data_IF_637952572029
#
_entry.id   IF_637952572029
#
_cell.length_a   1.000
_cell.length_b   1.000
_cell.length_c   1.000
_cell.angle_alpha   90.00
_cell.angle_beta   90.00
_cell.angle_gamma   90.00
#
_symmetry.space_group_name_H-M   'P 1'
#
loop_
_entity.id
_entity.type
_entity.pdbx_description
1 polymer ?
#
# COMPACT_ATOMS: atom_id res chain seq x y z
N UNK A 1 -20.09 7.50 3.81
CA UNK A 1 -18.80 7.21 3.03
C UNK A 1 -17.73 8.40 3.48
N UNK A 2 -16.50 7.58 4.55
CA UNK A 2 -15.46 7.57 4.86
C UNK A 2 -14.90 7.87 3.71
N UNK A 3 -14.02 8.89 3.14
CA UNK A 3 -13.27 10.01 2.23
C UNK A 3 -12.12 9.61 3.19
N UNK A 4 -10.85 8.70 2.60
CA UNK A 4 -9.76 9.15 3.02
C UNK A 4 -9.00 10.45 3.11
N UNK A 5 -8.40 10.85 5.00
CA UNK A 5 -8.31 12.53 4.34
C UNK A 5 -6.92 12.34 3.48
N UNK A 6 -6.61 13.46 2.80
CA UNK A 6 -5.40 13.70 2.13
C UNK A 6 -4.63 14.12 3.07
N UNK A 7 -3.60 13.61 2.57
CA UNK A 7 -2.04 13.50 3.29
C UNK A 7 -1.24 14.20 2.24
N UNK A 8 -0.65 15.14 2.89
CA UNK A 8 0.93 15.35 2.01
C UNK A 8 2.56 15.30 2.38
N UNK A 9 3.25 15.28 1.72
CA UNK A 9 4.65 15.23 1.99
C UNK A 9 5.35 15.95 1.42
N UNK A 10 7.17 16.16 1.07
CA UNK A 10 7.67 17.06 0.37
C UNK A 10 7.06 16.64 -0.89
N UNK A 11 7.15 15.76 -1.70
CA UNK A 11 7.44 15.70 -2.79
C UNK A 11 5.83 15.44 -3.37
N UNK A 12 4.84 14.48 -2.59
CA UNK A 12 3.66 13.61 -2.54
C UNK A 12 2.29 14.46 -2.38
N UNK A 13 1.28 14.05 -3.25
CA UNK A 13 -0.01 14.29 -2.61
C UNK A 13 -0.75 12.88 -2.25
N UNK A 14 -1.21 12.38 -1.13
CA UNK A 14 -1.75 10.93 -0.82
C UNK A 14 -2.95 11.48 -1.10
N UNK A 15 -4.34 11.16 -1.76
CA UNK A 15 -5.34 11.15 -2.22
C UNK A 15 -6.32 10.36 -2.02
N UNK A 16 -7.85 10.33 -1.71
CA UNK A 16 -8.46 9.18 -2.48
C UNK A 16 -8.60 9.22 -3.45
N UNK A 17 -8.48 8.03 -4.44
CA UNK A 17 -9.09 7.30 -5.76
C UNK A 17 -10.10 7.98 -6.25
N UNK A 18 -10.26 8.30 -7.87
CA UNK A 18 -11.37 8.61 -8.21
C UNK A 18 -11.76 7.96 -9.34
N UNK A 19 -12.97 7.99 -10.23
CA UNK A 19 -12.90 7.31 -11.32
C UNK A 19 -11.95 7.56 -12.20
N UNK A 20 -11.31 8.59 -12.12
CA UNK A 20 -10.34 8.92 -13.62
C UNK A 20 -9.13 7.72 -13.24
N UNK A 21 -8.97 7.69 -11.98
CA UNK A 21 -7.66 6.86 -11.88
C UNK A 21 -8.00 5.12 -12.11
N UNK A 22 -8.75 4.73 -12.17
CA UNK A 22 -9.06 3.52 -12.93
C UNK A 22 -8.10 3.03 -13.85
N UNK A 23 -7.98 3.50 -15.07
CA UNK A 23 -6.67 3.04 -16.06
C UNK A 23 -5.54 3.38 -15.40
N UNK A 24 -5.30 3.71 -14.73
CA UNK A 24 -4.26 3.62 -13.97
C UNK A 24 -4.08 2.72 -12.53
N UNK A 25 -4.79 1.82 -11.80
CA UNK A 25 -5.02 1.16 -10.73
C UNK A 25 -5.56 0.06 -11.62
N UNK A 26 -5.94 -0.31 -12.73
CA UNK A 26 -6.20 -1.60 -13.50
C UNK A 26 -4.86 -1.51 -14.32
N UNK A 27 -3.45 -0.97 -14.67
CA UNK A 27 -2.14 -0.73 -15.24
C UNK A 27 -1.37 -1.66 -13.97
N UNK A 28 -1.34 -1.33 -12.38
CA UNK A 28 -1.01 -1.42 -11.29
C UNK A 28 -1.35 -3.12 -11.43
N UNK A 29 -2.99 -3.51 -11.39
CA UNK A 29 -3.02 -4.72 -11.36
C UNK A 29 -3.12 -5.56 -12.22
N UNK A 30 -2.82 -4.88 -13.31
CA UNK A 30 -2.07 -6.41 -14.82
C UNK A 30 -0.63 -6.63 -14.32
N UNK A 31 0.08 -5.87 -13.88
CA UNK A 31 1.72 -5.80 -13.72
C UNK A 31 2.34 -6.85 -13.04
N UNK A 32 2.90 -7.33 -14.04
CA UNK A 32 3.77 -8.43 -13.53
C UNK A 32 4.98 -8.25 -12.13
N UNK A 33 5.57 -7.59 -12.96
CA UNK A 33 6.82 -7.09 -11.55
C UNK A 33 6.02 -6.33 -10.61
N UNK A 34 4.92 -5.73 -10.54
CA UNK A 34 4.49 -4.79 -9.37
C UNK A 34 3.79 -6.37 -8.30
N UNK A 35 2.69 -7.19 -9.00
CA UNK A 35 2.47 -8.23 -8.54
C UNK A 35 3.14 -9.45 -8.35
N UNK A 36 4.05 -9.13 -8.62
CA UNK A 36 5.21 -10.72 -8.35
C UNK A 36 4.88 -11.38 -6.92
N UNK A 37 4.89 -10.58 -5.93
CA UNK A 37 4.70 -10.73 -4.39
C UNK A 37 3.29 -10.80 -3.76
N UNK A 38 2.33 -10.29 -5.04
CA UNK A 38 0.94 -10.17 -4.77
C UNK A 38 0.18 -11.17 -5.43
N UNK A 39 0.22 -12.49 -5.28
CA UNK A 39 -0.29 -13.51 -6.18
C UNK A 39 -0.28 -13.29 -8.15
N UNK A 40 0.26 -13.15 -8.38
CA UNK A 40 0.79 -12.36 -9.95
C UNK A 40 -0.75 -11.07 -9.99
N UNK A 41 -0.48 -10.91 -11.57
CA UNK A 41 -1.52 -10.07 -12.25
C UNK A 41 -2.72 -10.72 -11.79
N UNK A 42 -3.82 -10.05 -11.62
CA UNK A 42 -5.04 -10.21 -11.36
C UNK A 42 -5.77 -10.61 -13.17
N UNK A 43 -6.53 -11.73 -12.87
CA UNK A 43 -7.35 -12.24 -14.07
C UNK A 43 -7.99 -10.94 -14.96
N UNK A 44 -8.01 -10.63 -16.12
CA UNK A 44 -9.13 -9.90 -16.94
C UNK A 44 -10.52 -9.91 -16.11
N UNK A 45 -10.97 -10.76 -16.12
CA UNK A 45 -12.85 -11.18 -15.40
C UNK A 45 -12.15 -10.75 -13.53
N UNK A 46 -11.59 -10.72 -13.20
CA UNK A 46 -11.81 -10.36 -11.76
C UNK A 46 -11.13 -8.47 -11.71
N UNK A 47 -11.06 -8.38 -13.04
CA UNK A 47 -10.31 -6.55 -12.41
C UNK A 47 -11.48 -6.09 -11.98
N UNK A 48 -12.82 -5.77 -12.50
CA UNK A 48 -13.93 -5.11 -11.92
C UNK A 48 -14.00 -5.15 -10.51
N UNK A 49 -14.37 -6.16 -10.10
CA UNK A 49 -13.67 -6.70 -8.50
C UNK A 49 -13.10 -6.06 -7.75
N UNK A 50 -11.70 -6.16 -8.11
CA UNK A 50 -10.66 -5.64 -7.16
C UNK A 50 -10.25 -4.27 -7.70
N UNK A 51 -10.55 -3.44 -8.65
CA UNK A 51 -11.35 -2.18 -8.88
C UNK A 51 -11.59 -1.48 -8.00
N UNK A 52 -12.91 -1.97 -8.23
CA UNK A 52 -14.08 -1.70 -6.93
C UNK A 52 -13.30 -1.18 -5.58
N UNK A 53 -12.66 -2.70 -5.22
CA UNK A 53 -12.24 -2.63 -3.81
C UNK A 53 -10.84 -1.39 -3.72
N UNK A 54 -10.79 -0.67 -4.41
CA UNK A 54 -9.80 0.54 -4.34
C UNK A 54 -10.59 1.45 -4.05
N UNK A 55 -11.56 1.75 -4.33
CA UNK A 55 -12.84 2.90 -4.47
C UNK A 55 -14.01 2.89 -3.37
N UNK A 56 -14.02 1.66 -2.79
CA UNK A 56 -15.22 1.34 -1.66
C UNK A 56 -14.29 0.41 -0.44
N UNK A 57 -14.36 1.31 0.60
CA UNK A 57 -14.03 0.77 1.49
C UNK A 57 -14.36 0.69 2.86
N UNK A 58 -14.25 -0.54 3.90
CA UNK A 58 -15.15 -0.50 4.79
C UNK A 58 -14.87 0.79 5.87
N UNK A 59 -15.15 0.29 7.20
CA UNK A 59 -15.00 1.16 8.10
C UNK A 59 -13.28 1.35 8.39
N UNK A 60 -12.67 2.13 8.70
CA UNK A 60 -11.31 2.31 9.81
C UNK A 60 -10.59 1.92 8.08
N UNK A 61 -10.86 1.16 7.04
CA UNK A 61 -9.94 1.12 5.63
C UNK A 61 -10.25 2.47 5.11
N UNK A 62 -8.56 2.84 4.64
CA UNK A 62 -8.27 3.68 3.67
C UNK A 62 -7.38 3.00 2.95
N UNK A 63 -7.60 3.97 1.63
CA UNK A 63 -6.65 4.01 0.43
C UNK A 63 -6.62 5.30 0.34
N UNK A 64 -5.11 5.58 -0.74
CA UNK A 64 -4.90 6.60 -0.99
C UNK A 64 -3.58 6.38 -2.47
N UNK A 65 -4.13 7.11 -3.31
CA UNK A 65 -3.54 6.94 -4.94
C UNK A 65 -2.51 7.98 -4.28
N UNK A 66 -1.08 7.83 -4.59
CA UNK A 66 0.11 8.43 -4.48
C UNK A 66 0.37 9.73 -5.61
N UNK A 67 0.75 10.73 -5.93
CA UNK A 67 0.86 11.36 -6.98
C UNK A 67 1.71 12.85 -6.46
N UNK A 68 2.59 12.83 -7.94
CA UNK A 68 3.84 14.20 -8.00
C UNK A 68 2.87 15.44 -7.48
N UNK A 69 3.50 16.38 -6.63
CA UNK A 69 2.94 17.65 -6.90
C UNK A 69 3.37 18.18 -7.02
N UNK A 70 4.41 18.14 -8.17
CA UNK A 70 4.56 18.97 -9.85
C UNK A 70 4.01 19.06 -10.87
N UNK A 71 3.92 17.26 -11.33
CA UNK A 71 2.74 17.22 -12.37
C UNK A 71 1.97 15.89 -12.40
N UNK A 72 1.27 15.86 -10.76
CA UNK A 72 -0.21 15.09 -10.69
C UNK A 72 0.15 14.18 -11.37
N UNK A 73 0.91 13.62 -11.54
CA UNK A 73 1.65 11.79 -12.25
C UNK A 73 1.05 10.94 -11.08
N UNK A 74 0.36 10.28 -11.18
CA UNK A 74 0.32 8.85 -10.60
C UNK A 74 1.29 7.86 -9.76
N UNK A 75 1.85 7.77 -9.31
CA UNK A 75 2.82 6.37 -8.85
C UNK A 75 2.51 5.27 -8.03
N UNK A 76 1.75 5.27 -7.59
CA UNK A 76 0.90 4.35 -6.82
C UNK A 76 -0.20 4.41 -5.80
N UNK A 77 -0.82 3.15 -5.28
CA UNK A 77 -1.26 2.86 -4.58
C UNK A 77 -0.68 2.60 -2.51
N UNK A 78 -1.25 3.31 -1.91
CA UNK A 78 -1.20 2.90 -0.62
C UNK A 78 -2.70 2.86 0.48
N UNK A 79 -2.18 1.75 1.51
CA UNK A 79 -3.62 1.60 2.11
C UNK A 79 -3.19 0.99 3.02
N UNK A 80 -3.79 1.72 4.55
CA UNK A 80 -4.48 0.67 5.54
C UNK A 80 -5.73 -0.34 5.75
N UNK A 81 -5.77 -1.69 5.81
CA UNK A 81 -6.67 -2.34 5.89
C UNK A 81 -6.98 -3.03 7.02
N UNK A 82 -8.02 -3.88 7.39
CA UNK A 82 -8.07 -4.69 8.45
C UNK A 82 -6.85 -5.99 7.97
N UNK A 83 -5.91 -6.02 9.13
CA UNK A 83 -5.05 -7.31 8.56
C UNK A 83 -5.90 -8.41 9.41
N UNK A 84 -4.89 -10.04 8.43
CA UNK A 84 -5.49 -11.08 8.28
C UNK A 84 -5.93 -11.91 9.96
N UNK A 85 -4.96 -11.30 11.13
CA UNK A 85 -5.58 -11.79 12.46
C UNK A 85 -6.81 -11.20 13.26
N UNK A 86 -7.39 -10.23 12.41
CA UNK A 86 -8.65 -9.45 13.11
C UNK A 86 -8.36 -8.30 14.00
N UNK A 87 -6.96 -8.67 14.49
CA UNK A 87 -6.77 -7.07 15.21
C UNK A 87 -5.82 -6.07 15.31
N UNK A 88 -5.31 -6.06 14.52
CA UNK A 88 -4.36 -5.22 13.45
C UNK A 88 -4.95 -4.85 12.57
N UNK A 89 -4.08 -3.85 12.03
CA UNK A 89 -4.13 -3.09 10.52
C UNK A 89 -3.25 -3.13 10.00
N UNK A 90 -3.26 -3.27 8.57
CA UNK A 90 -1.92 -3.45 7.59
C UNK A 90 -1.67 -2.34 6.69
N UNK A 91 -0.26 -2.01 7.01
CA UNK A 91 -0.36 -1.36 5.57
C UNK A 91 0.79 -1.78 4.53
N UNK A 92 -0.49 -1.43 3.42
CA UNK A 92 0.23 -2.43 1.97
C UNK A 92 0.26 -1.12 1.00
N UNK A 93 0.94 -1.31 0.05
CA UNK A 93 1.12 -0.94 -0.90
C UNK A 93 1.96 -1.48 -2.12
N UNK A 94 1.70 -0.84 -3.34
CA UNK A 94 2.01 -1.05 -4.80
C UNK A 94 2.66 0.54 -5.51
N UNK A 95 3.39 0.25 -6.33
CA UNK A 95 3.84 1.35 -7.05
C UNK A 95 4.21 0.91 -8.72
N UNK A 96 3.86 1.52 -9.49
CA UNK A 96 4.14 1.66 -10.91
C UNK A 96 5.79 1.53 -11.12
N UNK A 97 6.98 0.83 -11.50
CA UNK A 97 8.02 0.25 -12.11
C UNK A 97 8.89 1.97 -12.40
N UNK A 98 8.34 2.72 -13.24
CA UNK A 98 8.55 4.60 -13.17
C UNK A 98 8.75 4.78 -11.72
N UNK A 99 8.35 4.57 -11.08
CA UNK A 99 8.34 5.03 -9.29
C UNK A 99 9.50 4.69 -8.13
N UNK A 100 9.94 3.47 -8.76
CA UNK A 100 10.97 2.95 -7.92
C UNK A 100 12.26 3.26 -8.25
N UNK A 101 13.08 3.16 -7.12
CA UNK A 101 14.32 4.05 -6.88
C UNK A 101 14.99 5.20 -6.85
N UNK A 102 13.36 6.20 -6.73
CA UNK A 102 13.36 7.30 -6.54
C UNK A 102 12.74 7.83 -5.12
N UNK A 103 12.73 6.95 -4.45
CA UNK A 103 12.20 7.19 -3.06
C UNK A 103 11.02 7.39 -2.35
N UNK A 104 9.71 7.57 -3.73
CA UNK A 104 8.70 7.61 -3.32
C UNK A 104 7.71 6.77 -2.38
N UNK A 105 7.71 5.73 -2.68
CA UNK A 105 7.13 4.37 -2.05
C UNK A 105 7.30 4.46 -0.23
N UNK A 106 8.60 4.82 0.19
CA UNK A 106 9.33 4.84 1.37
C UNK A 106 8.55 6.39 1.99
N UNK A 107 8.61 7.53 1.32
CA UNK A 107 8.34 8.51 1.54
C UNK A 107 6.33 8.80 2.06
N UNK A 108 6.08 8.08 1.00
CA UNK A 108 4.53 7.45 1.32
C UNK A 108 4.27 7.17 2.74
N UNK A 109 4.73 5.83 2.97
CA UNK A 109 4.73 4.70 3.93
C UNK A 109 4.74 5.86 4.82
N UNK A 110 5.92 6.11 4.98
CA UNK A 110 6.34 7.15 6.40
C UNK A 110 5.38 8.48 6.66
N UNK A 111 4.86 8.58 6.05
CA UNK A 111 3.96 9.44 5.96
C UNK A 111 2.56 9.00 6.91
N UNK A 112 2.33 7.75 5.97
CA UNK A 112 1.08 6.78 6.10
C UNK A 112 1.10 6.49 7.88
N UNK A 113 2.43 5.85 7.93
CA UNK A 113 2.91 5.41 9.18
C UNK A 113 2.56 6.48 10.15
N UNK A 114 3.38 7.66 9.85
CA UNK A 114 2.87 8.85 11.07
C UNK A 114 1.69 9.14 11.52
N UNK A 115 0.29 9.33 10.22
CA UNK A 115 -0.49 9.55 10.54
C UNK A 115 -1.60 8.24 10.97
N UNK A 116 -1.62 7.25 11.47
CA UNK A 116 -1.77 6.06 11.57
C UNK A 116 -1.20 6.12 12.91
N UNK A 117 -0.09 6.47 13.27
CA UNK A 117 0.16 6.62 15.18
C UNK A 117 -0.33 7.97 15.75
N UNK A 118 -0.05 8.91 14.78
CA UNK A 118 -0.07 9.94 15.59
C UNK A 118 -1.84 10.82 15.65
N UNK A 119 -2.38 10.91 14.22
CA UNK A 119 -3.49 11.27 14.18
C UNK A 119 -4.98 10.03 14.13
N UNK A 120 -5.02 8.96 14.27
CA UNK A 120 -5.32 7.83 14.29
C UNK A 120 -5.47 7.00 15.29
N UNK A 121 -4.19 7.49 16.29
CA UNK A 121 -3.79 6.77 17.40
C UNK A 121 -4.04 5.32 17.18
N UNK A 122 -3.49 4.63 16.49
CA UNK A 122 -3.88 3.22 15.99
C UNK A 122 -2.04 2.35 16.87
N UNK A 123 -2.46 1.95 17.98
CA UNK A 123 -1.27 1.31 19.09
C UNK A 123 0.10 0.53 17.95
N UNK A 124 -0.36 0.24 17.31
CA UNK A 124 0.41 0.00 15.81
C UNK A 124 -0.03 -0.04 14.67
N UNK A 125 0.98 -0.33 13.56
CA UNK A 125 1.01 -1.58 12.20
C UNK A 125 1.16 -2.73 11.91
N UNK A 126 0.56 -3.29 11.16
CA UNK A 126 1.25 -4.77 10.81
C UNK A 126 1.71 -3.88 9.40
N UNK A 127 2.58 -5.04 8.87
CA UNK A 127 2.81 -5.05 7.01
C UNK A 127 3.70 -6.45 7.10
N UNK A 128 2.60 -7.30 6.14
CA UNK A 128 3.28 -8.45 5.53
C UNK A 128 3.85 -8.69 4.42
N UNK A 129 5.09 -9.26 3.76
CA UNK A 129 5.96 -8.85 2.44
C UNK A 129 6.64 -10.68 2.86
N UNK A 130 6.52 -10.99 1.45
CA UNK A 130 7.17 -12.38 1.22
C UNK A 130 8.84 -12.13 1.26
N UNK A 131 9.47 -13.12 2.19
CA UNK A 131 11.01 -13.31 2.74
C UNK A 131 12.15 -12.59 1.55
N UNK A 132 11.54 -13.39 0.23
CA UNK A 132 11.77 -12.82 -1.07
C UNK A 132 11.97 -11.57 -1.43
N UNK A 133 10.92 -10.75 -1.09
CA UNK A 133 10.54 -9.30 -1.67
C UNK A 133 11.65 -8.53 -0.66
N UNK A 134 12.64 -8.88 -1.18
CA UNK A 134 13.89 -7.57 -0.54
C UNK A 134 13.56 -5.97 -0.54
N UNK A 135 12.73 -5.71 -1.62
CA UNK A 135 12.57 -4.45 -1.90
C UNK A 135 11.80 -3.98 -0.92
N UNK A 136 10.58 -4.39 -0.78
CA UNK A 136 9.40 -4.24 0.62
C UNK A 136 10.35 -4.41 1.51
N UNK A 137 10.90 -5.34 2.13
CA UNK A 137 11.81 -5.59 3.32
C UNK A 137 12.17 -3.82 3.76
N UNK A 138 13.43 -3.79 2.70
CA UNK A 138 14.30 -2.27 2.45
C UNK A 138 13.51 -1.40 3.17
N UNK A 139 12.33 -1.33 2.02
CA UNK A 139 11.77 -0.52 2.83
C UNK A 139 11.17 -0.13 4.26
N UNK A 140 10.38 -0.89 4.41
CA UNK A 140 9.58 -1.29 5.97
C UNK A 140 10.86 -0.62 7.08
N UNK A 141 11.52 -1.73 6.90
CA UNK A 141 13.33 -1.33 7.44
C UNK A 141 13.73 0.57 7.70
N UNK A 142 13.28 1.09 6.66
CA UNK A 142 13.90 2.47 6.16
C UNK A 142 13.14 2.90 6.84
N UNK A 143 11.48 3.11 6.93
CA UNK A 143 10.43 3.49 7.35
C UNK A 143 10.43 3.47 8.95
N UNK A 144 11.46 2.30 9.75
CA UNK A 144 11.41 2.30 11.04
C UNK A 144 10.77 1.10 11.72
N UNK A 145 9.47 0.13 10.52
CA UNK A 145 9.27 -0.45 10.56
C UNK A 145 10.22 -2.18 10.91
N UNK A 146 9.67 -3.18 12.05
CA UNK A 146 11.00 -4.27 12.90
C UNK A 146 10.50 -5.02 11.94
N UNK A 147 11.23 -6.34 11.83
CA UNK A 147 10.43 -7.70 11.86
C UNK A 147 10.47 -8.47 12.95
N UNK A 148 8.83 -8.70 13.31
CA UNK A 148 8.29 -9.40 14.64
C UNK A 148 7.72 -10.72 14.49
N UNK A 149 7.84 -11.35 13.46
CA UNK A 149 7.98 -12.41 13.17
C UNK A 149 7.65 -13.33 11.60
N UNK A 150 7.76 -14.66 11.48
CA UNK A 150 7.56 -15.27 10.46
C UNK A 150 6.87 -16.19 10.04
N UNK A 151 5.73 -16.46 9.20
CA UNK A 151 5.32 -17.66 9.09
C UNK A 151 4.70 -18.37 7.52
N UNK A 152 4.40 -19.26 7.01
CA UNK A 152 3.90 -19.84 5.50
C UNK A 152 2.80 -19.31 5.58
N UNK A 153 2.66 -18.59 4.64
CA UNK A 153 1.07 -18.41 3.94
C UNK A 153 1.50 -18.14 2.52
N UNK A 154 -0.04 -18.20 1.85
CA UNK A 154 0.52 -18.51 0.03
C UNK A 154 1.05 -18.99 -0.77
N UNK A 155 1.63 -20.16 0.09
CA UNK A 155 2.72 -21.11 -0.56
C UNK A 155 4.05 -20.15 -0.07
N UNK A 156 4.28 -19.18 0.41
CA UNK A 156 5.48 -18.85 0.61
C UNK A 156 5.84 -18.42 2.12
N UNK A 157 7.02 -17.99 2.26
CA UNK A 157 7.37 -17.79 3.82
C UNK A 157 6.81 -16.07 3.71
N UNK A 158 6.38 -15.72 4.39
CA UNK A 158 6.12 -14.17 4.99
C UNK A 158 6.68 -13.77 5.84
N UNK A 159 7.53 -12.45 6.19
CA UNK A 159 7.98 -12.16 7.16
C UNK A 159 6.59 -10.41 7.88
N UNK A 160 6.60 -10.61 8.90
CA UNK A 160 5.78 -9.49 9.51
C UNK A 160 6.63 -8.50 10.13
N UNK A 161 6.27 -7.32 9.78
CA UNK A 161 6.68 -6.06 10.39
C UNK A 161 5.78 -5.47 10.87
N UNK A 162 6.40 -4.75 12.31
CA UNK A 162 5.67 -3.93 13.10
C UNK A 162 5.51 -2.48 13.56
N UNK A 163 5.01 -1.83 13.14
CA UNK A 163 5.85 -0.30 13.17
C UNK A 163 6.46 0.28 14.64
#
# INVERSE_FOLDING_TARGET
MTTSRGLTTERLHLRAPVFADIAFVRKLISHEEVRRFLGGPVSIDQHETVISGYFAFEEGEMVWLAETKSSRQPLGLISISHHRDGQDRELSYQFHPGAWGHGYAAEAARRVLDYALKDLQLKRLIAETQSANFASRRLLERVGMRESGRLHRFGAEQIIYVS
#
